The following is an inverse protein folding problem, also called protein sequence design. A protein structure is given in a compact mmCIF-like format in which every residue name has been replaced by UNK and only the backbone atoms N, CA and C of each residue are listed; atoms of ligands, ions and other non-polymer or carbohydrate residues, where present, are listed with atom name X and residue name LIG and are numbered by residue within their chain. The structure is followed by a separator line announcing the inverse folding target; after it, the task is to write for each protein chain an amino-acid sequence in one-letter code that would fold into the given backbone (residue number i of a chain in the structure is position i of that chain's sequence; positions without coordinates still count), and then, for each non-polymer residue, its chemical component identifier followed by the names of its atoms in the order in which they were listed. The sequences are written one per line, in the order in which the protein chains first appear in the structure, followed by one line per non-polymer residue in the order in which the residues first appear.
data_IF_029409939415
#
_entry.id   IF_029409939415
#
_cell.length_a   1.000
_cell.length_b   1.000
_cell.length_c   1.000
_cell.angle_alpha   90.00
_cell.angle_beta   90.00
_cell.angle_gamma   90.00
#
_symmetry.space_group_name_H-M   'P 1'
#
loop_
_entity.id
_entity.type
_entity.pdbx_description
1 polymer ?
#
# COMPACT_ATOMS: atom_id res chain seq x y z
N UNK A 1 26.91 1.45 -11.90
CA UNK A 1 26.04 2.50 -10.97
C UNK A 1 25.75 1.34 -9.53
N UNK A 2 26.17 1.08 -8.38
CA UNK A 2 26.06 0.37 -7.65
C UNK A 2 24.64 0.56 -7.03
N UNK A 3 24.03 -0.88 -7.28
CA UNK A 3 22.97 -1.08 -6.34
C UNK A 3 23.17 -1.20 -5.10
N UNK A 4 22.35 -0.85 -3.97
CA UNK A 4 23.42 -1.07 -2.17
C UNK A 4 21.63 -1.62 -2.06
N UNK A 5 21.30 -2.68 -1.42
CA UNK A 5 20.17 -3.34 -1.05
C UNK A 5 20.03 -3.34 0.71
N UNK A 6 19.07 -2.60 1.09
CA UNK A 6 18.53 -1.91 2.39
C UNK A 6 17.54 -2.99 2.63
N UNK A 7 17.27 -4.47 3.64
CA UNK A 7 16.43 -5.22 4.17
C UNK A 7 16.48 -4.51 5.41
N UNK A 8 14.68 -4.82 5.05
CA UNK A 8 14.19 -4.63 7.20
C UNK A 8 13.54 -5.91 7.42
N UNK A 9 14.18 -6.50 8.12
CA UNK A 9 13.76 -7.50 9.20
C UNK A 9 13.87 -7.63 10.01
N UNK A 10 12.23 -7.37 10.48
CA UNK A 10 11.59 -6.36 11.32
C UNK A 10 9.98 -7.33 11.88
N UNK A 11 9.98 -7.88 13.10
CA UNK A 11 9.00 -8.94 12.87
C UNK A 11 7.67 -7.58 13.31
N UNK A 12 6.57 -8.10 13.35
CA UNK A 12 5.61 -7.08 14.20
C UNK A 12 5.46 -5.36 13.54
N UNK A 13 5.87 -5.18 12.26
CA UNK A 13 5.77 -4.09 12.05
C UNK A 13 3.89 -3.29 11.51
N UNK A 14 4.11 -2.64 12.35
CA UNK A 14 2.41 -2.06 12.87
C UNK A 14 2.40 -0.59 12.14
N UNK A 15 3.44 0.17 11.94
CA UNK A 15 3.88 1.10 10.83
C UNK A 15 4.84 1.16 9.69
N UNK A 16 3.94 0.77 8.76
CA UNK A 16 4.77 0.60 7.68
C UNK A 16 5.62 1.83 6.98
N UNK A 17 4.90 2.93 7.25
CA UNK A 17 5.43 4.02 6.98
C UNK A 17 6.58 4.71 7.83
N UNK A 18 6.42 4.82 8.79
CA UNK A 18 7.54 4.89 9.59
C UNK A 18 8.58 3.77 9.18
N UNK A 19 8.69 2.35 9.42
CA UNK A 19 9.63 1.52 8.63
C UNK A 19 9.90 1.99 7.46
N UNK A 20 9.69 2.64 6.24
CA UNK A 20 10.18 3.05 5.31
C UNK A 20 11.14 4.15 5.34
N UNK A 21 10.48 5.10 6.40
CA UNK A 21 11.00 6.65 6.50
C UNK A 21 12.55 6.60 7.54
N UNK A 22 12.52 5.00 8.03
CA UNK A 22 13.63 4.84 8.84
C UNK A 22 15.06 4.02 7.73
N UNK A 23 14.25 3.58 6.93
CA UNK A 23 15.40 2.87 5.83
C UNK A 23 15.72 4.20 4.80
N UNK A 24 14.67 5.24 4.49
CA UNK A 24 15.07 5.85 3.61
C UNK A 24 16.33 6.89 4.07
N UNK A 25 16.12 7.25 5.68
CA UNK A 25 17.02 7.92 6.55
C UNK A 25 18.59 7.57 6.35
N UNK A 26 18.72 5.91 6.30
CA UNK A 26 19.26 5.27 6.69
C UNK A 26 20.26 5.14 4.93
N UNK A 27 19.61 5.08 4.34
CA UNK A 27 20.09 5.28 2.54
C UNK A 27 21.00 6.46 2.19
N UNK A 28 22.17 5.91 1.79
CA UNK A 28 23.15 6.49 1.10
C UNK A 28 22.74 7.18 -0.71
N UNK A 29 21.77 6.53 -0.61
CA UNK A 29 21.61 6.41 -2.43
C UNK A 29 20.64 8.01 -2.44
N UNK A 30 20.65 8.72 -3.54
CA UNK A 30 19.48 9.72 -3.85
C UNK A 30 18.06 9.19 -4.06
N UNK A 31 18.40 8.41 -5.13
CA UNK A 31 17.02 7.75 -5.35
C UNK A 31 16.90 6.10 -4.79
N UNK A 32 15.48 5.85 -4.40
CA UNK A 32 15.16 4.88 -3.30
C UNK A 32 14.09 4.03 -4.04
N UNK A 33 14.25 2.54 -4.64
CA UNK A 33 12.80 1.44 -4.85
C UNK A 33 12.79 0.91 -3.50
N UNK A 34 11.63 0.99 -2.85
CA UNK A 34 10.97 0.45 -2.21
C UNK A 34 10.06 -0.60 -3.26
N UNK A 35 10.43 -1.69 -2.20
CA UNK A 35 9.63 -3.04 -2.36
C UNK A 35 9.22 -3.97 -1.52
N UNK A 36 7.99 -4.93 -1.13
CA UNK A 36 7.82 -5.57 -0.07
C UNK A 36 8.02 -6.81 -0.68
N UNK A 37 8.03 -7.75 0.62
CA UNK A 37 8.55 -9.13 0.60
C UNK A 37 7.73 -10.44 -0.78
N UNK A 38 6.41 -9.52 -0.70
CA UNK A 38 5.24 -10.32 -1.82
C UNK A 38 5.82 -9.49 -3.27
N UNK A 39 6.81 -8.80 -3.39
CA UNK A 39 7.00 -8.42 -4.63
C UNK A 39 8.15 -8.40 -5.24
N UNK A 40 8.00 -8.54 -6.38
CA UNK A 40 9.56 -8.73 -7.42
C UNK A 40 9.19 -7.80 -8.75
N UNK A 41 10.64 -7.87 -8.94
CA UNK A 41 10.67 -6.82 -10.13
C UNK A 41 12.34 -7.37 -11.10
N UNK A 42 11.54 -7.98 -12.33
CA UNK A 42 12.74 -8.31 -13.16
C UNK A 42 13.32 -7.56 -14.04
N UNK A 43 13.51 -6.25 -13.53
CA UNK A 43 14.03 -5.01 -14.58
C UNK A 43 14.08 -3.35 -13.75
N UNK A 44 15.64 -3.35 -13.53
CA UNK A 44 16.64 -2.10 -12.31
C UNK A 44 16.63 -1.09 -12.84
N UNK A 45 16.27 -0.90 -14.22
CA UNK A 45 16.98 0.00 -15.07
C UNK A 45 15.34 0.87 -15.23
N UNK A 46 15.64 1.84 -14.88
CA UNK A 46 14.54 3.43 -14.98
C UNK A 46 15.29 4.34 -15.56
N UNK A 47 13.90 4.63 -16.67
CA UNK A 47 14.44 6.09 -17.11
C UNK A 47 13.89 6.81 -16.47
N UNK A 48 14.93 8.10 -15.33
CA UNK A 48 14.52 8.76 -14.07
C UNK A 48 14.63 10.27 -15.77
N UNK A 49 13.46 11.14 -15.11
CA UNK A 49 14.00 12.45 -15.58
C UNK A 49 14.00 13.76 -14.48
N UNK A 50 14.78 14.48 -14.50
CA UNK A 50 14.96 15.69 -13.70
C UNK A 50 14.16 16.63 -13.25
N UNK A 51 12.47 16.05 -13.93
CA UNK A 51 10.61 17.00 -13.55
C UNK A 51 9.71 16.17 -13.03
N UNK A 52 10.65 15.27 -12.27
CA UNK A 52 10.02 14.26 -11.27
C UNK A 52 10.72 13.84 -10.11
N UNK A 53 10.28 13.80 -8.76
CA UNK A 53 10.69 13.35 -7.62
C UNK A 53 10.28 11.74 -7.16
N UNK A 54 9.46 11.58 -7.81
CA UNK A 54 9.06 9.99 -7.50
C UNK A 54 8.08 9.39 -8.74
N UNK A 55 8.00 8.18 -8.45
CA UNK A 55 7.78 7.88 -9.89
C UNK A 55 6.70 6.23 -9.39
N UNK A 56 5.50 6.09 -10.11
CA UNK A 56 4.62 5.15 -10.05
C UNK A 56 5.20 3.41 -10.96
N UNK A 57 5.24 2.60 -10.73
CA UNK A 57 5.51 1.46 -10.93
C UNK A 57 4.24 0.35 -11.48
N UNK A 58 4.10 0.16 -12.71
CA UNK A 58 2.75 -0.71 -12.71
C UNK A 58 3.23 -2.63 -12.08
N UNK A 59 1.96 -2.60 -11.54
CA UNK A 59 1.86 -3.47 -10.17
C UNK A 59 0.93 -4.77 -10.33
N UNK A 60 1.32 -5.84 -10.92
CA UNK A 60 0.10 -6.74 -11.10
C UNK A 60 0.31 -7.48 -9.79
N UNK A 61 -1.32 -8.08 -9.88
CA UNK A 61 -1.54 -8.45 -8.49
C UNK A 61 -1.66 -9.44 -8.79
N UNK A 62 -1.53 -10.95 -8.11
CA UNK A 62 -1.37 -12.21 -8.05
C UNK A 62 -2.10 -12.60 -6.81
N UNK A 63 -3.04 -13.43 -6.46
CA UNK A 63 -4.10 -14.16 -5.40
C UNK A 63 -4.09 -15.30 -5.66
N UNK A 64 -3.17 -16.43 -4.63
CA UNK A 64 -3.01 -17.67 -5.02
C UNK A 64 -2.61 -18.32 -6.67
N UNK A 65 -1.37 -17.30 -6.94
CA UNK A 65 -1.47 -17.59 -8.63
C UNK A 65 -2.38 -16.82 -9.44
N UNK A 66 -3.33 -16.59 -9.31
CA UNK A 66 -3.97 -16.23 -10.40
C UNK A 66 -4.17 -14.44 -10.25
N UNK A 67 -4.24 -14.08 -11.19
CA UNK A 67 -4.11 -12.65 -12.06
C UNK A 67 -5.38 -11.68 -11.03
N UNK A 68 -5.48 -10.62 -10.00
CA UNK A 68 -6.91 -10.26 -9.98
C UNK A 68 -6.84 -8.75 -10.05
N UNK A 69 -5.64 -8.40 -11.01
CA UNK A 69 -5.61 -7.06 -11.76
C UNK A 69 -4.54 -6.35 -11.17
N UNK A 70 -4.52 -5.00 -12.33
CA UNK A 70 -3.30 -4.59 -11.93
C UNK A 70 -3.17 -3.17 -11.60
N UNK A 71 -2.67 -2.18 -10.67
CA UNK A 71 -2.15 -0.96 -10.12
C UNK A 71 -1.50 -0.34 -10.21
N UNK A 72 -1.35 0.81 -10.42
CA UNK A 72 0.09 2.20 -10.26
C UNK A 72 0.30 2.25 -8.64
N UNK A 73 1.53 1.91 -8.33
CA UNK A 73 2.31 2.41 -6.95
C UNK A 73 3.21 3.32 -7.22
N UNK A 74 3.56 3.90 -6.02
CA UNK A 74 4.67 4.69 -5.69
C UNK A 74 5.73 4.00 -5.36
N UNK A 75 6.26 3.67 -5.71
CA UNK A 75 7.78 2.54 -5.32
C UNK A 75 9.46 3.31 -5.45
N UNK A 76 9.19 4.52 -6.26
CA UNK A 76 10.71 4.89 -6.36
C UNK A 76 10.46 5.92 -6.00
N UNK A 77 11.24 6.44 -5.09
CA UNK A 77 11.34 7.93 -4.49
C UNK A 77 12.94 8.55 -4.32
N UNK A 78 12.65 10.12 -4.46
CA UNK A 78 13.68 10.99 -4.19
C UNK A 78 13.94 11.37 -2.85
N UNK A 79 14.97 10.47 -2.07
CA UNK A 79 15.51 11.23 -0.68
C UNK A 79 15.37 12.24 -0.97
N UNK A 80 14.95 13.19 0.23
CA UNK A 80 14.72 14.64 0.86
C UNK A 80 13.60 15.37 0.16
N UNK A 81 12.80 14.47 -0.77
CA UNK A 81 12.03 15.24 -1.38
C UNK A 81 10.37 14.86 -1.05
N UNK A 82 10.11 13.77 0.25
CA UNK A 82 9.03 13.83 0.86
C UNK A 82 8.90 12.93 2.16
N UNK A 83 8.10 12.38 2.16
CA UNK A 83 7.63 11.15 3.41
C UNK A 83 6.91 9.80 3.39
N UNK A 84 6.87 9.14 3.65
CA UNK A 84 5.79 8.25 3.35
C UNK A 84 5.02 8.42 4.64
N UNK A 85 3.37 8.67 4.66
CA UNK A 85 2.55 8.56 5.60
C UNK A 85 1.28 7.71 5.88
N UNK A 86 1.01 7.21 6.88
CA UNK A 86 0.11 6.26 6.90
C UNK A 86 0.52 4.40 7.60
N UNK A 87 0.14 3.94 9.04
CA UNK A 87 0.67 2.79 8.58
C UNK A 87 0.43 1.99 8.29
N UNK A 88 -0.34 1.86 7.34
CA UNK A 88 -1.10 0.54 6.66
C UNK A 88 -1.65 1.98 5.29
N UNK A 89 -1.44 0.96 3.80
CA UNK A 89 -1.98 1.69 3.32
C UNK A 89 -1.12 3.07 2.72
N UNK A 90 0.41 2.53 2.74
CA UNK A 90 0.78 4.10 2.73
C UNK A 90 0.74 4.87 1.54
N UNK A 91 1.21 5.94 1.58
CA UNK A 91 0.80 7.04 1.04
C UNK A 91 2.52 7.97 0.81
N UNK A 92 2.93 8.36 -0.27
CA UNK A 92 3.81 9.44 -0.79
C UNK A 92 3.84 10.68 -0.25
N UNK A 93 4.09 11.50 0.11
CA UNK A 93 3.93 12.48 0.45
C UNK A 93 5.10 13.63 0.49
N UNK A 94 5.02 14.71 -1.20
CA UNK A 94 5.81 15.21 -1.35
C UNK A 94 6.02 16.64 -0.08
N UNK A 95 7.37 17.14 -0.20
CA UNK A 95 7.62 18.23 0.68
C UNK A 95 6.67 19.88 0.22
N UNK A 96 6.81 19.68 -0.69
CA UNK A 96 6.04 20.96 -1.59
C UNK A 96 4.63 20.90 -1.92
N UNK A 97 3.69 20.26 -1.22
CA UNK A 97 1.72 19.87 -1.58
C UNK A 97 1.19 19.43 -0.14
N UNK A 98 0.80 20.19 0.56
CA UNK A 98 -0.35 20.00 0.91
C UNK A 98 -1.25 20.00 0.30
N UNK A 99 -1.50 18.71 -0.16
CA UNK A 99 -2.76 18.47 -0.79
C UNK A 99 -4.08 17.62 0.02
N UNK A 100 -4.93 18.06 -0.07
CA UNK A 100 -6.37 18.31 0.35
C UNK A 100 -6.00 16.28 0.48
N UNK A 101 -6.74 16.01 2.03
CA UNK A 101 -6.47 14.31 2.17
C UNK A 101 -7.09 13.65 0.85
N UNK A 102 -6.24 12.83 -0.11
CA UNK A 102 -6.28 11.91 -0.44
C UNK A 102 -5.96 11.94 -1.71
N UNK A 103 -5.27 13.18 -2.07
CA UNK A 103 -4.63 13.33 -3.65
C UNK A 103 -3.50 13.04 -3.52
N UNK A 104 -2.80 12.46 -4.45
CA UNK A 104 -1.35 12.40 -4.75
C UNK A 104 -0.92 13.48 -5.53
N UNK A 105 0.67 14.44 -5.11
CA UNK A 105 0.90 15.34 -6.28
C UNK A 105 0.74 14.77 -7.67
N UNK A 106 0.36 15.71 -8.20
CA UNK A 106 -0.03 15.02 -9.54
C UNK A 106 1.23 15.30 -10.49
N UNK A 107 2.31 15.60 -10.23
CA UNK A 107 3.74 15.42 -10.70
C UNK A 107 4.28 14.24 -10.52
N UNK A 108 3.91 13.16 -10.19
CA UNK A 108 4.58 11.87 -10.32
C UNK A 108 4.89 10.94 -11.67
N UNK A 109 6.47 10.95 -12.01
CA UNK A 109 6.41 9.80 -13.13
C UNK A 109 5.85 8.61 -13.33
N UNK A 110 5.74 7.67 -14.12
CA UNK A 110 5.23 7.02 -14.72
C UNK A 110 6.24 6.25 -15.43
N UNK A 111 7.16 5.10 -14.67
CA UNK A 111 7.87 3.78 -14.97
C UNK A 111 7.12 2.70 -16.04
N UNK A 112 7.60 2.04 -16.95
CA UNK A 112 6.92 0.83 -17.69
C UNK A 112 7.74 -0.19 -17.11
N UNK A 113 8.36 -0.42 -15.75
CA UNK A 113 8.82 -1.60 -15.46
C UNK A 113 7.85 -2.04 -14.34
N UNK A 114 7.75 -3.23 -14.38
CA UNK A 114 6.47 -4.33 -13.89
C UNK A 114 6.52 -4.79 -12.48
N UNK A 115 5.64 -4.71 -11.89
CA UNK A 115 6.08 -5.25 -10.21
C UNK A 115 5.18 -6.34 -9.59
N UNK A 116 5.45 -7.81 -10.06
CA UNK A 116 4.64 -8.70 -9.85
C UNK A 116 4.55 -9.11 -8.16
N UNK A 117 3.55 -8.80 -7.92
CA UNK A 117 2.82 -8.95 -6.21
C UNK A 117 1.94 -10.09 -6.14
N UNK A 118 2.67 -11.07 -5.24
CA UNK A 118 1.85 -12.24 -4.78
C UNK A 118 1.27 -12.10 -3.83
N UNK A 119 -0.15 -11.76 -3.48
CA UNK A 119 -0.51 -10.83 -2.32
C UNK A 119 -0.63 -11.90 -1.39
N UNK A 120 -1.02 -13.09 -2.08
CA UNK A 120 -1.26 -14.49 -0.87
C UNK A 120 -0.63 -15.98 -1.62
N UNK A 121 0.07 -16.36 -1.07
CA UNK A 121 0.40 -18.17 -1.49
C UNK A 121 -0.52 -19.41 -1.05
N UNK A 122 -1.33 -19.17 0.45
CA UNK A 122 -2.31 -19.85 0.85
C UNK A 122 -3.44 -18.64 1.45
N UNK A 123 -4.54 -19.38 1.76
CA UNK A 123 -6.05 -18.74 2.08
C UNK A 123 -5.17 -17.97 4.09
N UNK A 124 -4.67 -19.42 4.58
CA UNK A 124 -4.41 -19.07 5.91
C UNK A 124 -3.78 -17.46 6.15
N UNK A 125 -2.50 -17.95 5.29
CA UNK A 125 -1.52 -16.38 5.77
C UNK A 125 -2.71 -15.31 5.59
N UNK A 126 -3.12 -15.34 4.42
CA UNK A 126 -4.45 -14.36 3.55
C UNK A 126 -5.33 -13.68 5.13
N UNK A 127 -5.61 -14.74 5.61
CA UNK A 127 -6.47 -14.42 6.76
C UNK A 127 -5.69 -13.70 7.64
N UNK A 128 -4.87 -14.32 8.24
CA UNK A 128 -4.05 -13.78 9.20
C UNK A 128 -3.40 -12.44 9.02
N UNK A 129 -3.20 -11.86 7.51
CA UNK A 129 -2.90 -10.92 7.32
C UNK A 129 -4.25 -9.60 7.06
N UNK A 130 -5.13 -10.20 6.55
CA UNK A 130 -6.08 -9.39 6.66
C UNK A 130 -6.93 -9.13 8.36
N UNK A 131 -6.58 -9.84 8.84
CA UNK A 131 -6.97 -9.76 10.65
C UNK A 131 -5.63 -8.81 10.90
N UNK A 132 -4.64 -8.73 10.78
CA UNK A 132 -3.84 -7.67 11.40
C UNK A 132 -3.79 -6.61 10.86
N UNK A 133 -3.81 -6.21 9.10
CA UNK A 133 -3.85 -5.57 8.47
C UNK A 133 -4.97 -4.43 8.52
N UNK A 134 -6.27 -4.88 8.94
CA UNK A 134 -7.65 -4.52 9.46
C UNK A 134 -7.90 -3.63 10.73
N UNK A 135 -6.62 -4.35 11.72
CA UNK A 135 -6.51 -3.55 12.94
C UNK A 135 -5.55 -2.46 12.90
N UNK A 136 -4.64 -2.13 12.34
CA UNK A 136 -3.59 -1.29 11.75
C UNK A 136 -4.16 -0.24 11.36
N UNK A 137 -5.34 -0.60 9.91
CA UNK A 137 -6.38 0.29 9.59
C UNK A 137 -7.07 1.05 10.43
N UNK A 138 -8.03 0.15 11.19
CA UNK A 138 -9.03 0.96 11.82
C UNK A 138 -8.47 1.67 13.05
N UNK A 139 -6.93 1.48 13.91
CA UNK A 139 -6.01 2.45 14.45
C UNK A 139 -5.93 3.88 13.48
N UNK A 140 -5.40 3.55 12.18
CA UNK A 140 -4.75 4.54 11.38
C UNK A 140 -6.13 5.52 11.14
N UNK A 141 -7.54 4.90 10.63
CA UNK A 141 -8.51 5.60 10.14
C UNK A 141 -9.20 6.88 11.59
N UNK A 142 -9.21 6.16 12.74
CA UNK A 142 -9.53 6.64 14.20
C UNK A 142 -8.21 8.17 14.44
N UNK A 143 -6.65 7.81 14.31
CA UNK A 143 -5.67 8.63 14.27
C UNK A 143 -5.88 9.68 13.16
N UNK A 144 -6.64 8.88 12.01
CA UNK A 144 -7.15 10.45 11.15
C UNK A 144 -8.14 11.12 11.08
N UNK A 145 -8.89 11.02 12.19
CA UNK A 145 -10.46 11.63 13.11
C UNK A 145 -11.36 10.82 12.62
N UNK A 146 -11.41 9.84 11.46
CA UNK A 146 -12.46 8.75 10.96
C UNK A 146 -13.54 8.68 11.76
N UNK A 147 -14.54 8.43 11.44
CA UNK A 147 -15.41 7.83 12.81
C UNK A 147 -15.95 6.81 11.86
N UNK A 148 -16.44 5.33 12.59
CA UNK A 148 -17.71 4.48 12.52
C UNK A 148 -18.94 4.54 12.57
N UNK A 149 -19.75 3.60 11.99
CA UNK A 149 -21.03 3.26 12.78
C UNK A 149 -21.52 2.10 11.78
N UNK A 150 -23.20 1.71 12.08
CA UNK A 150 -23.63 0.24 11.54
C UNK A 150 -23.87 0.86 9.67
N UNK A 151 -24.02 1.77 9.66
CA UNK A 151 -24.23 2.19 8.00
C UNK A 151 -22.66 2.02 7.67
N UNK A 152 -21.48 2.37 8.16
CA UNK A 152 -20.25 1.65 7.58
C UNK A 152 -19.84 0.28 7.73
N UNK A 153 -20.17 -0.22 8.67
CA UNK A 153 -19.99 -1.34 9.40
C UNK A 153 -20.92 -2.65 7.88
N UNK A 154 -21.76 -1.98 7.86
CA UNK A 154 -23.14 -3.33 6.66
C UNK A 154 -22.79 -2.70 4.92
N UNK A 155 -22.56 -1.36 4.83
CA UNK A 155 -22.82 -1.13 3.70
C UNK A 155 -21.31 -0.55 2.50
N UNK A 156 -20.10 -0.34 3.19
CA UNK A 156 -19.07 -0.55 2.93
C UNK A 156 -18.30 -2.03 2.61
N UNK A 157 -18.64 -2.72 3.11
CA UNK A 157 -18.08 -3.82 3.04
C UNK A 157 -18.57 -4.68 1.69
N UNK A 158 -19.87 -4.54 1.23
CA UNK A 158 -20.66 -4.79 0.34
C UNK A 158 -20.65 -3.86 -1.05
N UNK A 159 -20.14 -2.86 -0.78
CA UNK A 159 -19.36 -1.59 -2.05
C UNK A 159 -18.18 -2.35 -2.41
N UNK A 160 -17.12 -2.53 -1.72
CA UNK A 160 -15.84 -3.07 -1.75
C UNK A 160 -16.11 -4.43 -2.15
N UNK A 161 -16.74 -5.08 -1.98
CA UNK A 161 -16.48 -6.61 -2.87
C UNK A 161 -17.32 -6.33 -4.21
N UNK A 162 -18.35 -5.36 -4.66
CA UNK A 162 -18.81 -5.38 -5.66
C UNK A 162 -17.28 -4.32 -6.76
N UNK A 163 -16.84 -3.39 -6.09
CA UNK A 163 -15.54 -2.78 -6.44
C UNK A 163 -14.82 -3.82 -7.22
N UNK A 164 -14.25 -4.67 -5.99
CA UNK A 164 -13.31 -5.41 -6.23
C UNK A 164 -13.85 -6.74 -7.65
N UNK A 165 -14.75 -6.76 -7.21
CA UNK A 165 -15.43 -8.13 -8.39
C UNK A 165 -15.57 -7.74 -9.44
N UNK A 166 -15.66 -6.48 -10.07
CA UNK A 166 -15.73 -6.01 -11.25
C UNK A 166 -14.43 -5.90 -11.78
N UNK A 167 -13.68 -5.24 -10.68
CA UNK A 167 -11.86 -5.26 -10.98
C UNK A 167 -11.34 -6.46 -11.29
N UNK A 168 -11.63 -7.53 -10.58
CA UNK A 168 -10.81 -8.63 -10.50
C UNK A 168 -10.99 -9.67 -10.97
N UNK A 169 -13.00 -9.90 -11.05
CA UNK A 169 -13.31 -10.84 -11.43
C UNK A 169 -12.90 -12.71 -10.97
N UNK A 170 -12.65 -12.27 -9.68
CA UNK A 170 -12.46 -13.24 -8.82
C UNK A 170 -13.51 -13.15 -7.45
N UNK A 171 -13.95 -14.12 -7.24
CA UNK A 171 -15.31 -13.97 -6.21
C UNK A 171 -14.30 -14.34 -5.05
N UNK A 172 -13.35 -15.44 -4.29
CA UNK A 172 -12.71 -15.09 -3.16
C UNK A 172 -11.94 -13.74 -3.05
N UNK A 173 -11.07 -13.60 -3.90
CA UNK A 173 -10.51 -12.60 -3.61
C UNK A 173 -11.18 -11.31 -3.06
N UNK A 174 -12.61 -11.26 -4.08
CA UNK A 174 -13.24 -10.08 -3.86
C UNK A 174 -14.51 -10.20 -2.32
N UNK A 175 -14.55 -11.28 -1.86
CA UNK A 175 -15.18 -11.53 -0.56
C UNK A 175 -13.81 -11.27 0.75
N UNK A 176 -12.36 -12.00 0.51
CA UNK A 176 -11.85 -11.27 1.25
C UNK A 176 -11.38 -9.87 1.66
N UNK A 177 -11.34 -9.25 0.10
CA UNK A 177 -11.48 -7.39 0.19
C UNK A 177 -12.58 -6.83 1.17
N UNK A 178 -13.78 -7.55 0.95
CA UNK A 178 -14.86 -7.32 1.79
C UNK A 178 -14.78 -7.82 3.36
N UNK A 179 -14.01 -8.86 3.49
CA UNK A 179 -14.02 -8.93 4.85
C UNK A 179 -12.72 -7.86 5.65
N UNK A 180 -11.62 -7.82 4.69
CA UNK A 180 -11.17 -6.79 5.26
C UNK A 180 -11.44 -5.38 6.00
N UNK A 181 -12.61 -5.18 4.92
CA UNK A 181 -13.45 -3.95 4.90
C UNK A 181 -14.71 -4.04 6.36
N UNK A 182 -14.96 -4.89 6.25
CA UNK A 182 -15.46 -5.33 7.47
C UNK A 182 -15.32 -5.68 8.95
N UNK A 183 -13.99 -5.77 9.15
CA UNK A 183 -13.46 -5.80 10.32
C UNK A 183 -12.74 -4.43 10.75
N UNK A 184 -12.08 -3.88 9.43
CA UNK A 184 -11.41 -2.20 9.76
C UNK A 184 -12.33 -1.33 10.21
N UNK A 185 -13.94 -1.21 9.78
CA UNK A 185 -14.81 -0.45 9.78
C UNK A 185 -15.33 -1.17 11.81
N UNK A 186 -15.64 -2.05 11.84
CA UNK A 186 -15.89 -2.95 12.90
C UNK A 186 -14.90 -2.78 14.32
N UNK A 187 -13.86 -3.05 14.06
CA UNK A 187 -12.46 -2.25 14.79
C UNK A 187 -12.66 -1.39 15.17
N UNK A 188 -12.61 -0.07 14.18
CA UNK A 188 -12.73 1.40 14.37
C UNK A 188 -14.09 1.71 15.72
N UNK A 189 -15.33 1.20 15.11
CA UNK A 189 -16.65 1.19 15.89
C UNK A 189 -16.20 0.84 17.51
N UNK A 190 -15.12 -0.44 17.55
CA UNK A 190 -15.10 -0.36 18.96
C UNK A 190 -13.88 0.37 19.23
N UNK A 191 -13.48 0.97 18.63
CA UNK A 191 -12.26 1.55 19.55
C UNK A 191 -12.56 3.30 19.81
N UNK A 192 -13.72 4.01 19.20
CA UNK A 192 -14.32 5.36 19.05
C UNK A 192 -15.16 4.98 20.46
N UNK A 193 -15.81 3.69 20.83
CA UNK A 193 -17.05 3.44 21.85
C UNK A 193 -16.19 4.24 22.90
#
# INVERSE_FOLDING_TARGET
MTMKILILNKPNITDFASARNDLLRNSKSEWNLFLDDDESISNFQFLISNKFSNYQLIRKNYFLGQYVGTDKIIRLVKKGTGRWQRAVHETWIPNKTPLPAGRQDSRCGILNSVIIHNTADNLTDYLAKIDNYSTIHAKANFDEEKTSNLFKIIFFPIAKFVVTFVKSKNVVFSIMQSLHSFLSWTKLYFLQS
#
